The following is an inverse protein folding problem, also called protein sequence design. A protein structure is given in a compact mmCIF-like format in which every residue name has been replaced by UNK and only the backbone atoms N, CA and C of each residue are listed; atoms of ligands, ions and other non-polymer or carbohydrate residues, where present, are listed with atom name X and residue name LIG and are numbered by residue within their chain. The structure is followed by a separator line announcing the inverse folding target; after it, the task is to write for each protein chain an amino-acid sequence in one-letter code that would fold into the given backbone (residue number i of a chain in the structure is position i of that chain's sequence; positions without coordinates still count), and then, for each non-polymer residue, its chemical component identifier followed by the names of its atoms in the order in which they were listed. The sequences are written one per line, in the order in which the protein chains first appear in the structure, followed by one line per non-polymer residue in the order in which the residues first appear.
data_IF_778933173876
#
_entry.id   IF_778933173876
#
_cell.length_a   1.000
_cell.length_b   1.000
_cell.length_c   1.000
_cell.angle_alpha   90.00
_cell.angle_beta   90.00
_cell.angle_gamma   90.00
#
_symmetry.space_group_name_H-M   'P 1'
#
loop_
_entity.id
_entity.type
_entity.pdbx_description
1 polymer ?
#
# COMPACT_ATOMS: atom_id res chain seq x y z
N UNK A 1 5.59 24.72 -6.11
CA UNK A 1 5.49 24.75 -4.62
C UNK A 1 5.48 26.70 -4.54
N UNK A 2 7.15 27.13 -4.72
CA UNK A 2 7.52 28.12 -4.57
C UNK A 2 6.96 29.08 -5.58
N UNK A 3 6.49 28.92 -6.63
CA UNK A 3 5.80 29.47 -8.18
C UNK A 3 4.40 29.74 -7.94
N UNK A 4 3.73 28.78 -6.77
CA UNK A 4 2.26 29.19 -6.18
C UNK A 4 1.78 30.14 -5.19
N UNK A 5 2.55 30.88 -5.16
CA UNK A 5 2.50 32.00 -3.62
C UNK A 5 2.54 31.24 -2.50
N UNK A 6 3.02 30.18 -2.18
CA UNK A 6 3.15 29.89 -1.56
C UNK A 6 4.63 29.99 -0.36
N UNK A 7 4.13 30.38 1.23
CA UNK A 7 5.31 31.42 1.78
C UNK A 7 6.26 30.16 1.88
N UNK A 8 7.71 30.47 1.78
CA UNK A 8 9.17 29.48 1.57
C UNK A 8 9.21 28.62 2.61
N UNK A 9 8.99 29.09 3.90
CA UNK A 9 8.85 28.12 5.04
C UNK A 9 8.00 27.24 4.66
N UNK A 10 6.40 27.35 4.19
CA UNK A 10 5.45 26.38 3.93
C UNK A 10 5.90 25.25 2.82
N UNK A 11 6.25 26.10 1.93
CA UNK A 11 6.75 25.18 0.84
C UNK A 11 7.88 24.09 1.27
N UNK A 12 8.90 24.59 2.14
CA UNK A 12 10.05 23.84 2.35
C UNK A 12 9.39 22.58 3.82
N UNK A 13 8.13 23.04 4.20
CA UNK A 13 7.69 22.42 5.19
C UNK A 13 7.28 21.02 4.45
N UNK A 14 6.23 21.47 3.32
CA UNK A 14 5.68 20.53 2.39
C UNK A 14 6.56 19.65 1.78
N UNK A 15 7.82 20.37 1.55
CA UNK A 15 8.66 19.83 0.16
C UNK A 15 9.50 18.66 1.18
N UNK A 16 9.00 18.42 2.88
CA UNK A 16 9.99 16.97 3.24
C UNK A 16 9.11 16.05 3.95
N UNK A 17 7.35 16.37 3.59
CA UNK A 17 6.70 15.45 4.17
C UNK A 17 6.74 14.18 3.04
N UNK A 18 6.81 12.99 3.55
CA UNK A 18 6.92 11.77 2.75
C UNK A 18 5.88 10.97 3.52
N UNK A 19 5.05 10.74 5.06
CA UNK A 19 4.77 9.97 5.49
C UNK A 19 3.04 10.04 5.00
N UNK A 20 2.25 9.43 5.06
CA UNK A 20 0.66 9.97 4.41
C UNK A 20 -0.02 8.38 5.14
N UNK A 21 -1.07 8.89 5.80
CA UNK A 21 -1.66 7.90 6.11
C UNK A 21 -3.27 8.41 6.05
N UNK A 22 -4.42 7.95 6.73
CA UNK A 22 -5.47 8.38 6.70
C UNK A 22 -5.84 9.58 7.62
N UNK A 23 -7.06 10.29 7.21
CA UNK A 23 -7.03 11.46 8.32
C UNK A 23 -7.26 11.35 9.62
N UNK A 24 -7.03 12.22 10.60
CA UNK A 24 -7.32 12.01 11.92
C UNK A 24 -8.19 11.42 12.18
N UNK A 25 -8.34 10.11 12.86
CA UNK A 25 -9.91 9.96 13.15
C UNK A 25 -10.31 8.62 12.68
N UNK A 26 -9.49 8.46 10.89
CA UNK A 26 -10.38 7.36 10.08
C UNK A 26 -9.24 6.55 9.82
N UNK A 27 -9.53 5.56 9.32
CA UNK A 27 -8.83 4.39 8.96
C UNK A 27 -8.77 3.78 7.65
N UNK A 28 -7.96 3.50 7.00
CA UNK A 28 -8.59 2.62 5.86
C UNK A 28 -8.06 3.37 4.39
N UNK A 29 -8.17 3.03 3.51
CA UNK A 29 -7.92 3.49 2.12
C UNK A 29 -9.37 4.05 1.25
N UNK A 30 -10.76 3.44 1.85
CA UNK A 30 -11.72 3.96 1.17
C UNK A 30 -12.15 3.29 0.37
N UNK A 31 -11.11 2.63 -0.17
CA UNK A 31 -11.47 1.56 -1.66
C UNK A 31 -12.26 0.36 -1.13
N UNK A 32 -12.47 -0.42 0.16
CA UNK A 32 -13.27 -1.65 0.13
C UNK A 32 -14.79 -0.77 0.24
N UNK A 33 -15.32 0.00 0.88
CA UNK A 33 -16.45 0.37 0.23
C UNK A 33 -17.10 0.46 -0.61
N UNK A 34 -16.26 1.53 -1.26
CA UNK A 34 -16.37 1.97 -2.97
C UNK A 34 -16.22 0.61 -3.39
N UNK A 35 -15.72 -0.60 -3.56
CA UNK A 35 -15.81 -1.73 -3.96
C UNK A 35 -16.44 -2.77 -3.95
N UNK A 36 -17.15 -2.82 -2.19
CA UNK A 36 -18.79 -3.42 -1.98
C UNK A 36 -19.72 -2.91 -2.99
N UNK A 37 -19.62 -1.45 -2.77
CA UNK A 37 -21.23 -0.81 -3.43
C UNK A 37 -21.27 -1.08 -4.85
N UNK A 38 -20.12 -1.14 -5.64
CA UNK A 38 -19.79 -1.03 -6.86
C UNK A 38 -19.93 0.18 -7.73
N UNK A 39 -19.55 1.46 -6.54
CA UNK A 39 -19.37 2.31 -7.31
C UNK A 39 -18.82 3.41 -7.78
N UNK A 40 -17.69 2.62 -8.94
CA UNK A 40 -17.14 2.56 -9.89
C UNK A 40 -16.91 2.05 -10.92
N UNK A 41 -16.52 3.12 -12.03
CA UNK A 41 -16.49 2.56 -13.34
C UNK A 41 -14.95 2.38 -13.64
N UNK A 42 -14.26 3.33 -13.42
CA UNK A 42 -12.69 3.45 -14.40
C UNK A 42 -11.78 3.65 -12.71
N UNK A 43 -10.37 3.25 -13.26
CA UNK A 43 -9.40 3.18 -12.23
C UNK A 43 -9.05 4.97 -11.73
N UNK A 44 -9.92 5.74 -12.52
CA UNK A 44 -9.39 7.24 -12.18
C UNK A 44 -10.36 7.66 -10.97
N UNK A 45 -11.65 6.61 -11.08
CA UNK A 45 -12.75 6.67 -9.85
C UNK A 45 -12.37 6.14 -8.31
N UNK A 46 -11.54 5.04 -8.40
CA UNK A 46 -10.56 3.93 -7.73
C UNK A 46 -9.29 5.19 -7.00
N UNK A 47 -8.88 5.87 -7.82
CA UNK A 47 -7.85 6.45 -7.63
C UNK A 47 -8.31 7.80 -7.21
N UNK A 48 -9.52 8.48 -7.19
CA UNK A 48 -9.82 9.75 -6.24
C UNK A 48 -9.72 9.33 -5.08
N UNK A 49 -10.67 8.38 -4.74
CA UNK A 49 -11.09 8.08 -2.98
C UNK A 49 -9.77 7.63 -2.14
N UNK A 50 -8.33 6.48 -3.21
CA UNK A 50 -7.25 6.54 -2.40
C UNK A 50 -6.57 7.91 -2.00
N UNK A 51 -6.19 8.76 -3.08
CA UNK A 51 -6.20 10.28 -2.76
C UNK A 51 -6.65 10.84 -1.79
N UNK A 52 -8.23 10.85 -1.53
CA UNK A 52 -8.93 11.59 -0.86
C UNK A 52 -8.69 11.24 0.66
N UNK A 53 -8.30 9.79 0.84
CA UNK A 53 -8.78 8.80 1.96
C UNK A 53 -6.66 9.16 2.22
N UNK A 54 -6.08 8.62 1.34
CA UNK A 54 -4.63 8.83 2.19
C UNK A 54 -3.88 10.45 1.69
N UNK A 55 -4.79 11.01 1.81
CA UNK A 55 -4.11 12.58 1.01
C UNK A 55 -3.87 13.49 2.51
N UNK A 56 -3.76 12.67 3.59
CA UNK A 56 -3.05 13.82 5.02
C UNK A 56 -1.21 13.04 5.25
N UNK A 57 -0.81 13.58 4.65
CA UNK A 57 0.60 13.91 5.62
C UNK A 57 0.71 14.27 6.97
N UNK A 58 1.60 13.22 7.10
CA UNK A 58 1.82 13.63 9.06
C UNK A 58 3.70 13.95 9.14
N UNK A 59 3.44 15.18 9.74
CA UNK A 59 5.12 15.86 10.40
C UNK A 59 5.43 14.91 11.68
N UNK A 60 6.55 15.48 12.22
CA UNK A 60 7.05 15.04 13.05
C UNK A 60 6.57 14.99 14.45
N UNK A 61 5.87 16.00 14.82
CA UNK A 61 5.29 16.40 15.72
C UNK A 61 3.38 15.87 15.82
N UNK A 62 3.24 15.03 14.61
CA UNK A 62 2.11 14.05 14.43
C UNK A 62 0.88 15.38 13.69
N UNK A 63 1.00 16.29 13.68
CA UNK A 63 0.04 17.15 13.11
C UNK A 63 -0.56 16.75 11.42
N UNK A 64 -1.11 17.06 10.93
CA UNK A 64 -1.67 16.25 9.97
C UNK A 64 -2.69 17.57 9.07
N UNK A 65 -2.61 17.87 7.71
CA UNK A 65 -3.64 18.66 7.23
C UNK A 65 -3.89 17.65 6.16
N UNK A 66 -5.22 18.07 5.31
CA UNK A 66 -5.02 17.11 3.47
C UNK A 66 -4.19 18.16 3.02
N UNK A 67 -3.71 16.98 2.04
CA UNK A 67 -2.83 17.50 1.27
C UNK A 67 -2.55 16.40 -0.13
N UNK A 68 -3.78 16.32 -0.41
CA UNK A 68 -4.23 15.23 -1.63
C UNK A 68 -2.95 15.81 -2.66
N UNK A 69 -3.17 16.99 -2.97
CA UNK A 69 -1.95 17.21 -4.48
C UNK A 69 -0.91 16.99 -4.32
N UNK A 70 -0.49 17.37 -3.21
CA UNK A 70 1.35 16.72 -2.56
C UNK A 70 1.46 15.68 -2.78
N UNK A 71 0.13 14.79 -2.02
CA UNK A 71 0.24 12.90 -2.14
C UNK A 71 0.00 12.66 -3.72
N UNK A 72 -0.43 13.22 -4.69
CA UNK A 72 -0.60 13.32 -6.82
C UNK A 72 0.92 13.31 -6.59
N UNK A 73 1.70 14.61 -6.11
CA UNK A 73 2.92 14.97 -6.75
C UNK A 73 3.59 13.67 -6.12
N UNK A 74 3.61 13.13 -5.31
CA UNK A 74 4.69 12.23 -4.65
C UNK A 74 4.58 10.49 -5.38
N UNK A 75 3.20 10.44 -5.60
CA UNK A 75 2.99 9.28 -6.33
C UNK A 75 3.58 9.76 -7.89
N UNK A 76 3.68 10.19 -8.52
CA UNK A 76 4.24 10.30 -10.10
C UNK A 76 5.42 10.44 -9.73
N UNK A 77 6.28 10.03 -8.83
CA UNK A 77 7.49 9.74 -8.92
C UNK A 77 7.82 8.49 -8.72
N UNK A 78 7.15 8.08 -7.85
CA UNK A 78 6.98 6.27 -7.46
C UNK A 78 7.40 5.19 -8.38
N UNK A 79 8.26 4.21 -8.61
CA UNK A 79 8.73 3.31 -9.33
C UNK A 79 8.42 2.05 -9.07
N UNK A 80 8.53 1.94 -7.43
CA UNK A 80 8.91 0.57 -6.95
C UNK A 80 7.29 0.91 -5.65
N UNK A 81 6.71 -0.13 -5.42
CA UNK A 81 5.48 -0.51 -4.21
C UNK A 81 6.18 -1.69 -4.01
N UNK A 82 6.26 -1.53 -2.47
CA UNK A 82 6.44 -2.86 -1.76
C UNK A 82 5.52 -2.82 -0.58
N UNK A 83 4.93 -4.03 -0.37
CA UNK A 83 4.60 -4.37 1.02
C UNK A 83 4.95 -5.74 1.53
N UNK A 84 5.02 -5.43 3.10
CA UNK A 84 5.44 -6.73 3.79
C UNK A 84 4.77 -7.50 4.41
N UNK A 85 4.30 -8.58 4.51
CA UNK A 85 3.87 -9.38 5.10
C UNK A 85 4.77 -10.26 6.91
N UNK A 86 4.52 -9.98 7.59
CA UNK A 86 5.26 -10.48 8.85
C UNK A 86 4.33 -11.35 9.36
N UNK A 87 3.29 -11.78 9.53
CA UNK A 87 2.52 -13.22 9.78
C UNK A 87 2.38 -14.12 8.33
N UNK A 88 2.32 -15.36 9.03
CA UNK A 88 1.93 -16.13 8.05
C UNK A 88 0.44 -16.87 8.07
N UNK A 89 -0.09 -16.38 9.19
CA UNK A 89 -1.90 -16.24 9.37
C UNK A 89 -2.53 -15.73 8.26
N UNK A 90 -2.14 -14.98 7.65
CA UNK A 90 -2.77 -14.27 6.25
C UNK A 90 -2.43 -14.23 5.34
N UNK A 91 -2.37 -14.62 3.70
CA UNK A 91 -2.37 -14.47 2.52
C UNK A 91 -2.95 -13.01 1.75
N UNK A 92 -1.80 -12.89 0.81
CA UNK A 92 -2.28 -11.95 0.20
C UNK A 92 -4.05 -12.25 -0.28
N UNK A 93 -4.49 -12.90 -0.37
CA UNK A 93 -6.04 -12.96 -0.81
C UNK A 93 -6.83 -13.44 0.22
N UNK A 94 -6.76 -14.01 1.40
CA UNK A 94 -7.34 -14.32 2.34
C UNK A 94 -7.26 -12.77 3.26
N UNK A 95 -7.06 -11.57 3.07
CA UNK A 95 -7.16 -10.61 3.45
C UNK A 95 -7.58 -9.22 2.57
N UNK A 96 -8.01 -8.31 2.85
CA UNK A 96 -8.97 -7.20 1.94
C UNK A 96 -7.34 -5.95 1.96
N UNK A 97 -6.85 -5.92 2.91
CA UNK A 97 -6.05 -4.88 3.66
C UNK A 97 -5.02 -5.06 2.58
N UNK A 98 -4.07 -6.50 1.71
CA UNK A 98 -3.75 -5.98 0.61
C UNK A 98 -3.70 -5.91 -0.35
N UNK A 99 -5.26 -5.65 -1.12
CA UNK A 99 -5.49 -5.23 -2.45
C UNK A 99 -5.87 -3.60 -2.24
N UNK A 100 -6.41 -3.45 -0.96
CA UNK A 100 -6.80 -1.95 -0.55
C UNK A 100 -5.77 -1.54 -0.87
N UNK A 101 -4.38 -1.73 0.16
CA UNK A 101 -2.83 -0.75 0.28
C UNK A 101 -2.17 -0.76 -0.66
N UNK A 102 -1.51 -2.34 -1.02
CA UNK A 102 -0.78 -2.06 -1.90
C UNK A 102 -1.73 -2.41 -3.38
N UNK A 103 -2.51 -3.37 -3.80
CA UNK A 103 -3.23 -3.07 -4.98
C UNK A 103 -3.94 -1.40 -4.96
N UNK A 104 -4.71 -0.59 -4.08
CA UNK A 104 -5.07 0.74 -4.54
C UNK A 104 -3.96 1.32 -4.73
N UNK A 105 -2.78 1.67 -4.19
CA UNK A 105 -1.29 2.30 -4.67
C UNK A 105 -1.28 2.10 -5.76
N UNK A 106 -0.68 1.13 -6.07
CA UNK A 106 -0.45 0.62 -7.69
C UNK A 106 -1.29 0.95 -8.73
N UNK A 107 -2.84 0.46 -8.49
CA UNK A 107 -3.59 1.15 -9.23
C UNK A 107 -3.44 2.93 -9.63
N UNK A 108 -3.71 3.96 -8.11
CA UNK A 108 -3.41 5.27 -8.14
C UNK A 108 -1.94 5.62 -8.91
N UNK A 109 -1.00 5.08 -9.03
CA UNK A 109 0.09 5.26 -9.24
C UNK A 109 0.01 5.08 -10.83
N UNK A 110 -0.13 3.80 -11.30
CA UNK A 110 -0.51 3.52 -12.85
C UNK A 110 -1.37 4.78 -13.66
N UNK A 111 -2.48 5.05 -13.18
CA UNK A 111 -3.21 6.44 -13.24
C UNK A 111 -2.47 7.39 -13.54
N UNK A 112 -2.18 8.02 -12.26
CA UNK A 112 -1.82 9.37 -12.10
C UNK A 112 -0.09 9.15 -13.22
N UNK A 113 0.85 7.99 -13.57
CA UNK A 113 2.03 7.92 -14.35
C UNK A 113 1.46 7.34 -15.71
N UNK A 114 0.30 6.98 -16.08
CA UNK A 114 0.35 6.50 -17.54
C UNK A 114 0.87 4.50 -17.20
N UNK A 115 2.09 4.17 -16.39
CA UNK A 115 2.24 3.27 -16.27
C UNK A 115 2.68 2.57 -15.18
N UNK A 116 2.41 1.30 -15.02
CA UNK A 116 2.19 0.53 -14.20
C UNK A 116 3.87 0.38 -13.04
N UNK A 117 4.01 0.94 -11.55
CA UNK A 117 4.93 0.61 -10.60
C UNK A 117 5.43 -0.95 -10.99
N UNK A 118 7.02 -1.02 -10.74
CA UNK A 118 6.84 -2.61 -10.18
C UNK A 118 6.52 -2.87 -8.60
N UNK A 119 5.71 -4.03 -8.82
CA UNK A 119 5.73 -4.39 -7.46
C UNK A 119 6.33 -5.47 -6.60
N UNK A 120 6.85 -5.76 -5.78
CA UNK A 120 6.98 -6.70 -4.55
C UNK A 120 6.61 -6.87 -3.41
N UNK A 121 6.13 -8.06 -3.39
CA UNK A 121 6.13 -9.09 -1.60
C UNK A 121 7.01 -8.89 -0.85
N UNK A 122 6.87 -8.35 0.37
CA UNK A 122 8.12 -9.18 1.14
C UNK A 122 7.83 -10.60 2.22
N UNK A 123 8.07 -11.09 2.29
CA UNK A 123 7.93 -12.14 3.22
C UNK A 123 8.89 -12.49 4.43
N UNK A 124 8.80 -11.36 5.51
CA UNK A 124 9.15 -11.72 6.73
C UNK A 124 8.90 -12.81 8.03
N UNK A 125 7.64 -13.39 7.45
CA UNK A 125 6.83 -14.35 8.33
C UNK A 125 8.52 -15.30 9.18
N UNK A 126 9.64 -15.59 8.51
CA UNK A 126 10.12 -16.10 9.31
C UNK A 126 11.45 -15.19 9.11
N UNK A 127 12.02 -14.95 10.57
CA UNK A 127 13.11 -13.89 10.82
C UNK A 127 14.36 -14.22 9.58
N UNK A 128 14.54 -15.35 10.49
CA UNK A 128 16.22 -16.15 9.41
C UNK A 128 15.68 -16.44 8.24
N UNK A 129 14.49 -16.21 7.22
CA UNK A 129 14.39 -16.14 6.16
C UNK A 129 14.01 -15.12 5.41
N UNK A 130 13.85 -13.96 5.60
CA UNK A 130 12.98 -12.72 4.65
C UNK A 130 13.40 -13.42 3.45
N UNK A 131 12.37 -13.02 2.40
CA UNK A 131 12.32 -13.18 1.03
C UNK A 131 11.41 -11.98 0.61
N UNK A 132 11.68 -11.23 -0.50
CA UNK A 132 11.36 -10.45 -1.31
C UNK A 132 10.85 -10.98 -2.97
N UNK A 133 9.69 -10.88 -3.19
CA UNK A 133 9.62 -11.54 -4.45
C UNK A 133 8.35 -10.58 -5.17
N UNK A 134 8.25 -10.72 -6.65
CA UNK A 134 7.99 -9.72 -7.07
C UNK A 134 6.46 -10.49 -7.05
N UNK A 135 5.02 -9.05 -6.76
CA UNK A 135 3.80 -10.03 -6.56
C UNK A 135 3.49 -10.34 -7.68
N UNK A 136 3.63 -10.60 -8.91
CA UNK A 136 3.53 -12.01 -9.87
C UNK A 136 3.88 -12.98 -8.80
N UNK A 137 5.10 -13.25 -8.75
CA UNK A 137 5.65 -14.68 -8.25
C UNK A 137 4.61 -14.85 -6.70
N UNK A 138 4.50 -13.87 -5.91
CA UNK A 138 3.72 -14.48 -5.16
C UNK A 138 2.65 -14.82 -4.85
N UNK A 139 1.94 -14.06 -6.30
CA UNK A 139 0.22 -14.63 -6.70
C UNK A 139 0.42 -16.28 -7.15
N UNK A 140 1.26 -16.54 -7.72
CA UNK A 140 1.42 -17.71 -8.50
C UNK A 140 1.38 -18.93 -7.49
N UNK A 141 2.24 -18.00 -6.23
CA UNK A 141 2.72 -19.29 -5.35
C UNK A 141 1.43 -19.92 -4.47
N UNK A 142 0.54 -18.65 -4.06
CA UNK A 142 -0.60 -18.95 -3.76
C UNK A 142 -1.65 -19.64 -4.13
N UNK A 143 -1.67 -19.31 -5.91
CA UNK A 143 -2.41 -19.68 -6.46
C UNK A 143 -2.16 -21.07 -6.72
N UNK A 144 -0.71 -21.63 -6.92
CA UNK A 144 -0.47 -23.55 -7.06
C UNK A 144 -0.79 -23.62 -5.86
N UNK A 145 0.02 -23.47 -4.74
CA UNK A 145 -0.69 -24.04 -3.44
C UNK A 145 -2.30 -24.45 -2.84
N UNK A 146 -3.31 -23.16 -3.61
CA UNK A 146 -4.83 -23.62 -3.07
C UNK A 146 -4.84 -24.31 -4.26
N UNK A 147 -4.41 -24.24 -5.39
CA UNK A 147 -4.71 -25.34 -6.27
C UNK A 147 -4.59 -27.23 -5.97
N UNK A 148 -3.32 -27.35 -5.13
CA UNK A 148 -2.55 -28.48 -4.80
C UNK A 148 -3.69 -28.99 -3.77
N UNK A 149 -3.75 -27.61 -2.73
CA UNK A 149 -5.13 -28.35 -1.37
C UNK A 149 -6.08 -28.67 -2.07
N UNK A 150 -7.29 -28.09 -3.23
CA UNK A 150 -7.75 -28.38 -3.50
C UNK A 150 -7.82 -29.76 -4.35
N UNK A 151 -7.06 -30.27 -5.20
CA UNK A 151 -6.66 -31.29 -5.72
C UNK A 151 -5.85 -32.69 -5.20
N UNK A 152 -5.56 -32.31 -4.22
CA UNK A 152 -4.39 -33.10 -3.25
C UNK A 152 -5.05 -33.84 -2.37
N UNK A 153 -4.92 -35.49 -2.35
CA UNK A 153 -5.17 -36.39 -1.32
C UNK A 153 -4.96 -36.03 -0.05
N UNK A 154 -5.69 -35.98 1.31
CA UNK A 154 -5.73 -35.75 2.69
C UNK A 154 -4.25 -35.63 3.17
N UNK A 155 -3.03 -35.88 2.79
CA UNK A 155 -1.97 -35.15 3.72
C UNK A 155 -1.57 -34.06 3.83
N UNK A 156 -1.96 -33.10 2.78
CA UNK A 156 -2.02 -31.48 2.88
C UNK A 156 -2.59 -31.10 4.31
N UNK A 157 -3.38 -31.42 5.18
CA UNK A 157 -4.34 -30.75 6.32
C UNK A 157 -3.45 -30.46 7.49
N UNK A 158 -2.01 -31.06 7.29
CA UNK A 158 -1.28 -31.05 8.96
C UNK A 158 -0.89 -29.29 8.83
N UNK A 159 -1.29 -28.31 8.14
CA UNK A 159 -0.79 -27.10 8.39
C UNK A 159 -1.48 -25.66 8.72
N UNK A 160 -3.08 -26.45 8.81
CA UNK A 160 -4.05 -25.34 9.11
C UNK A 160 -4.50 -24.94 10.43
N UNK A 161 -3.48 -25.95 11.51
CA UNK A 161 -4.00 -25.59 13.11
C UNK A 161 -2.80 -25.24 14.27
N UNK A 162 -2.47 -23.79 14.07
CA UNK A 162 -2.77 -22.89 15.97
C UNK A 162 -2.55 -21.28 15.37
N UNK A 163 -3.29 -20.80 15.87
CA UNK A 163 -3.48 -19.45 16.07
C UNK A 163 -4.06 -19.18 17.34
N UNK A 164 -3.26 -18.34 17.94
CA UNK A 164 -3.25 -17.50 18.76
C UNK A 164 -2.80 -15.97 19.18
N UNK A 165 -3.87 -15.30 18.66
CA UNK A 165 -3.53 -13.70 18.69
C UNK A 165 -2.38 -12.99 19.12
N UNK A 166 -2.21 -12.24 18.08
CA UNK A 166 -1.95 -10.45 19.01
C UNK A 166 -1.37 -9.80 17.52
N UNK A 167 -2.66 -8.41 18.13
CA UNK A 167 -3.12 -7.73 16.79
C UNK A 167 -1.97 -6.51 17.01
N UNK A 168 -1.10 -5.72 15.77
CA UNK A 168 -0.65 -4.74 16.62
C UNK A 168 -1.14 -3.96 15.21
N UNK A 169 -1.37 -2.70 15.09
CA UNK A 169 -1.93 -1.71 13.87
C UNK A 169 -0.66 -1.87 12.89
N UNK A 170 -1.03 -2.20 11.78
CA UNK A 170 0.10 -2.12 10.41
C UNK A 170 -0.42 -1.17 9.50
N UNK A 171 -0.15 0.25 9.46
CA UNK A 171 -0.44 0.88 8.32
C UNK A 171 0.10 2.11 8.33
N UNK A 172 1.82 2.05 8.14
CA UNK A 172 2.51 2.81 7.45
C UNK A 172 3.35 2.79 6.34
N UNK A 173 2.30 3.89 5.09
CA UNK A 173 2.67 3.34 3.79
C UNK A 173 4.39 4.09 3.73
N UNK A 174 5.29 3.09 3.67
CA UNK A 174 6.52 4.01 3.50
C UNK A 174 6.83 4.51 2.12
N UNK A 175 6.55 5.70 1.55
CA UNK A 175 7.03 6.19 0.34
C UNK A 175 8.56 6.42 -0.18
N UNK A 176 9.41 5.48 -0.63
CA UNK A 176 10.80 5.65 -0.29
C UNK A 176 11.10 6.72 -1.99
N UNK A 177 10.91 7.90 -2.10
CA UNK A 177 11.59 8.36 -3.76
C UNK A 177 13.10 8.59 -3.29
N UNK A 178 13.87 7.88 -4.29
CA UNK A 178 15.06 8.04 -4.89
C UNK A 178 15.14 9.97 -5.49
N UNK A 179 15.26 10.40 -4.45
CA UNK A 179 15.90 11.51 -5.44
C UNK A 179 17.82 11.55 -5.60
N UNK A 180 18.10 12.36 -7.51
CA UNK A 180 19.11 12.31 -7.58
C UNK A 180 19.61 12.95 -6.59
N UNK A 181 20.62 12.94 -6.50
CA UNK A 181 21.97 13.83 -5.62
C UNK A 181 22.28 14.93 -6.45
N UNK A 182 21.86 16.45 -5.95
CA UNK A 182 22.23 17.36 -7.04
C UNK A 182 23.60 18.04 -5.67
N UNK A 183 24.21 18.18 -7.13
CA UNK A 183 25.93 18.47 -6.84
C UNK A 183 25.62 20.42 -6.77
#
# INVERSE_FOLDING_TARGET
MQNEGISEDNAKRLAELRVFSSGPGAYGTGLLPLIDAGNWETRADLTKVFLKWGGHPYDSDGTSSEEINLLRERLSSVEIVHQNQDNREHDILDSDDYFQFQGGLQAAITEIRGNAPSAYHGDSSNPEKIRVRTLKEEFNRFSEAVYLIQNGSRQCVNMATKVHMKWLPQSIIYLATMQPATS
#
